data_IF_736670045383
#
_entry.id   IF_736670045383
#
_cell.length_a   1.000
_cell.length_b   1.000
_cell.length_c   1.000
_cell.angle_alpha   90.00
_cell.angle_beta   90.00
_cell.angle_gamma   90.00
#
_symmetry.space_group_name_H-M   'P 1'
#
loop_
_entity.id
_entity.type
_entity.pdbx_description
1 polymer ?
#
# COMPACT_ATOMS: atom_id res chain seq x y z
N UNK A 1 11.58 -6.35 1.47
CA UNK A 1 11.66 -6.81 1.80
C UNK A 1 11.45 -7.55 1.71
N UNK A 2 11.37 -6.69 1.41
CA UNK A 2 11.15 -7.06 0.99
C UNK A 2 11.32 -6.60 0.58
N UNK A 3 11.10 -6.99 0.60
CA UNK A 3 11.46 -6.76 0.42
C UNK A 3 11.43 -6.89 -0.20
N UNK A 4 11.39 -6.58 -0.15
CA UNK A 4 11.68 -6.87 -0.87
C UNK A 4 11.65 -7.56 -0.60
N UNK A 5 11.23 -6.87 -1.37
CA UNK A 5 11.14 -7.51 -0.98
C UNK A 5 11.37 -7.98 -1.13
N UNK A 6 11.11 -7.71 -1.70
CA UNK A 6 11.22 -8.58 -1.72
C UNK A 6 11.04 -8.72 -2.15
N UNK A 7 10.86 -7.86 -2.03
CA UNK A 7 10.98 -8.17 -2.16
C UNK A 7 11.33 -8.11 -2.38
N UNK A 8 10.72 -7.48 -2.51
CA UNK A 8 11.34 -7.97 -2.90
C UNK A 8 11.56 -8.37 -2.91
N UNK A 9 10.97 -7.90 -3.40
CA UNK A 9 11.27 -8.62 -3.36
C UNK A 9 11.34 -8.72 -3.78
N UNK A 10 11.23 -8.49 -4.24
CA UNK A 10 10.97 -8.49 -3.80
C UNK A 10 11.30 -8.75 -4.38
N UNK A 11 10.92 -8.09 -4.30
CA UNK A 11 11.21 -7.97 -4.60
C UNK A 11 11.97 -7.85 -4.72
N UNK A 12 12.01 -7.71 -4.45
CA UNK A 12 12.64 -8.18 -4.58
C UNK A 12 12.32 -8.44 -4.73
N UNK A 13 12.25 -8.61 -4.90
CA UNK A 13 12.57 -9.04 -5.14
C UNK A 13 12.46 -9.04 -5.30
N UNK A 14 12.54 -9.15 -5.81
CA UNK A 14 12.50 -9.14 -6.10
C UNK A 14 12.96 -9.50 -6.28
N UNK A 15 12.93 -9.13 -6.62
CA UNK A 15 13.39 -8.76 -6.76
C UNK A 15 13.82 -9.86 -7.25
N UNK A 16 14.03 -9.24 -7.35
CA UNK A 16 14.20 -9.89 -7.44
C UNK A 16 14.14 -10.42 -7.71
N UNK A 17 14.07 -10.81 -8.26
CA UNK A 17 13.82 -11.19 -8.54
C UNK A 17 14.04 -10.68 -8.88
N UNK A 18 14.78 -10.10 -9.18
CA UNK A 18 14.58 -10.51 -9.46
C UNK A 18 14.68 -9.81 -10.22
N UNK A 19 14.59 -10.26 -10.69
CA UNK A 19 15.15 -9.44 -11.46
C UNK A 19 14.32 -10.24 -12.53
N UNK A 20 14.49 -10.83 -13.89
CA UNK A 20 14.00 -11.39 -14.49
C UNK A 20 12.85 -11.19 -15.20
N UNK A 21 11.83 -11.37 -13.88
CA UNK A 21 10.99 -10.66 -13.57
C UNK A 21 10.34 -9.28 -13.78
N UNK A 22 11.69 -8.66 -13.68
CA UNK A 22 11.52 -7.48 -13.12
C UNK A 22 10.42 -6.83 -15.02
N UNK A 23 11.20 -7.17 -15.65
CA UNK A 23 10.80 -6.65 -17.02
C UNK A 23 9.28 -6.97 -17.21
N UNK A 24 8.63 -8.12 -16.95
CA UNK A 24 7.47 -8.59 -16.44
C UNK A 24 6.53 -7.68 -15.94
N UNK A 25 7.18 -7.47 -14.57
CA UNK A 25 6.59 -6.83 -13.80
C UNK A 25 6.42 -5.70 -14.34
N UNK A 26 6.91 -4.66 -15.21
CA UNK A 26 6.81 -3.18 -15.42
C UNK A 26 5.91 -3.02 -16.83
N UNK A 27 5.35 -4.15 -17.35
CA UNK A 27 4.47 -4.45 -18.27
C UNK A 27 2.99 -3.95 -17.41
N UNK A 28 2.96 -5.55 -16.36
CA UNK A 28 1.60 -5.24 -15.35
C UNK A 28 1.65 -4.07 -15.58
N UNK A 29 2.18 -3.15 -14.48
CA UNK A 29 2.40 -1.73 -13.97
C UNK A 29 1.33 -0.94 -14.62
N UNK A 30 1.96 -1.20 -16.05
CA UNK A 30 1.34 -0.06 -17.06
C UNK A 30 -0.27 0.23 -16.87
N UNK A 31 -1.02 -0.75 -16.57
CA UNK A 31 -2.27 -1.30 -16.17
C UNK A 31 -2.71 -1.37 -14.97
N UNK A 32 -1.99 -1.02 -13.99
CA UNK A 32 -2.14 -1.04 -12.71
C UNK A 32 -2.50 0.56 -12.34
N UNK A 33 -3.32 1.14 -11.51
CA UNK A 33 -3.76 2.30 -10.77
C UNK A 33 -3.31 2.03 -9.34
N UNK A 34 -2.02 3.34 -9.19
CA UNK A 34 -1.43 2.72 -7.51
C UNK A 34 -1.91 4.46 -6.58
N UNK A 35 -2.04 4.03 -5.34
CA UNK A 35 -2.56 5.17 -4.52
C UNK A 35 -1.44 4.90 -3.34
N UNK A 36 -1.02 6.21 -2.57
CA UNK A 36 -0.75 6.16 -1.17
C UNK A 36 -1.94 6.61 -0.62
N UNK A 37 -2.19 6.30 0.98
CA UNK A 37 -3.19 5.96 1.59
C UNK A 37 -2.63 6.72 3.22
N UNK A 38 -2.35 7.67 3.28
CA UNK A 38 -2.08 8.20 5.39
C UNK A 38 -3.37 8.03 5.57
N UNK A 39 -3.09 7.64 7.16
CA UNK A 39 -4.07 6.70 8.42
C UNK A 39 -3.55 7.55 9.28
N UNK A 40 -4.58 8.33 9.92
CA UNK A 40 -3.97 8.17 11.15
C UNK A 40 -5.37 7.43 11.99
N UNK A 41 -4.55 7.30 12.97
CA UNK A 41 -5.31 6.14 14.37
C UNK A 41 -5.56 7.03 15.47
N UNK A 42 -6.69 6.62 16.03
CA UNK A 42 -7.14 6.58 16.97
C UNK A 42 -5.66 6.65 18.73
N UNK A 43 -5.78 7.68 19.11
CA UNK A 43 -4.61 7.59 20.59
C UNK A 43 -5.22 6.47 21.04
N UNK A 44 -6.25 6.32 21.17
CA UNK A 44 -6.70 4.97 22.58
C UNK A 44 -6.47 3.99 21.81
N UNK A 45 -6.16 3.20 20.36
CA UNK A 45 -5.82 2.44 20.11
C UNK A 45 -4.41 1.86 19.41
N UNK A 46 -4.10 0.60 19.88
CA UNK A 46 -2.50 0.60 19.29
C UNK A 46 -2.45 0.00 17.64
N UNK A 47 -1.71 0.79 17.23
CA UNK A 47 -1.64 1.24 15.84
C UNK A 47 -1.03 -0.20 15.35
N UNK A 48 -0.10 -1.20 15.71
CA UNK A 48 0.37 -1.99 15.16
C UNK A 48 -0.78 -3.01 14.87
N UNK A 49 -1.68 -2.92 16.14
CA UNK A 49 -3.14 -3.50 15.29
C UNK A 49 -4.30 -3.22 14.24
N UNK A 50 -3.96 -2.29 13.79
CA UNK A 50 -4.32 -1.83 12.89
C UNK A 50 -3.66 -2.05 11.69
N UNK A 51 -2.32 -1.91 11.74
CA UNK A 51 -1.29 -2.07 10.75
C UNK A 51 -1.96 -3.34 10.37
N UNK A 52 -1.78 -4.67 11.18
CA UNK A 52 -2.01 -5.75 11.47
C UNK A 52 -3.57 -6.09 10.11
N UNK A 53 -4.59 -5.17 10.23
CA UNK A 53 -5.55 -5.41 9.95
C UNK A 53 -5.77 -4.66 8.24
N UNK A 54 -5.01 -3.56 8.44
CA UNK A 54 -4.50 -3.51 7.04
C UNK A 54 -4.35 -3.88 6.08
N UNK A 55 -2.80 -4.70 6.36
CA UNK A 55 -2.08 -5.23 5.49
C UNK A 55 -2.44 -6.88 5.12
N UNK A 56 -3.99 -7.27 5.54
CA UNK A 56 -4.68 -8.04 4.97
C UNK A 56 -5.92 -7.45 3.91
N UNK A 57 -5.91 -5.94 3.66
CA UNK A 57 -6.96 -5.61 3.12
C UNK A 57 -6.47 -5.96 1.67
N UNK A 58 -7.62 -7.07 0.64
CA UNK A 58 -7.54 -6.14 -0.99
C UNK A 58 -7.02 -5.72 -1.20
N UNK A 59 -5.74 -5.18 -2.03
CA UNK A 59 -5.48 -4.19 -2.88
C UNK A 59 -4.23 -3.45 -1.86
N UNK A 60 -3.83 -3.76 -0.61
CA UNK A 60 -2.98 -3.85 -0.13
C UNK A 60 -1.85 -4.13 -0.38
N UNK A 61 -0.53 -3.21 -0.88
CA UNK A 61 1.06 -3.78 -1.26
C UNK A 61 1.72 -3.39 -0.22
N UNK A 62 1.52 -2.88 0.46
CA UNK A 62 2.66 -2.88 1.53
C UNK A 62 1.78 -1.27 2.83
N UNK A 63 2.45 -1.62 4.43
CA UNK A 63 2.47 -1.15 5.20
C UNK A 63 3.39 -0.53 5.72
N UNK A 64 3.89 0.53 5.97
CA UNK A 64 4.59 0.83 6.97
C UNK A 64 3.79 1.82 8.49
N UNK A 65 4.50 2.26 9.36
CA UNK A 65 4.15 2.95 10.25
C UNK A 65 5.18 4.10 9.71
N UNK A 66 4.29 5.21 10.27
CA UNK A 66 4.75 6.29 10.37
C UNK A 66 5.38 7.34 11.25
N UNK A 67 6.00 8.47 11.23
CA UNK A 67 5.76 9.40 12.38
C UNK A 67 5.48 10.45 11.47
N UNK A 68 4.42 11.73 12.58
CA UNK A 68 4.49 12.88 11.84
C UNK A 68 3.21 12.98 11.78
N UNK A 69 2.60 13.67 11.14
CA UNK A 69 1.28 13.95 11.33
C UNK A 69 0.09 12.81 10.89
N UNK A 70 0.57 11.74 10.42
CA UNK A 70 -0.64 10.24 10.38
C UNK A 70 0.43 9.47 10.69
N UNK A 71 -0.47 8.44 11.16
CA UNK A 71 0.36 6.92 11.77
C UNK A 71 0.96 6.13 10.80
N UNK A 72 0.03 5.77 9.94
CA UNK A 72 0.32 4.98 9.03
C UNK A 72 0.04 5.27 7.34
N UNK A 73 1.52 4.82 6.90
CA UNK A 73 0.96 4.54 5.15
C UNK A 73 1.21 3.60 4.66
N UNK A 74 -0.09 3.31 3.90
CA UNK A 74 0.41 1.77 2.97
C UNK A 74 0.13 2.24 1.40
N UNK A 75 0.63 1.44 0.48
CA UNK A 75 0.53 1.47 -0.95
C UNK A 75 -0.69 0.28 -1.61
N UNK A 76 -1.49 1.15 -2.25
CA UNK A 76 -2.52 0.14 -2.97
C UNK A 76 -2.52 0.34 -4.25
N UNK A 77 -2.72 -0.86 -4.96
CA UNK A 77 -3.04 -1.24 -6.36
C UNK A 77 -4.15 -1.97 -6.75
N UNK A 78 -4.53 -1.48 -7.97
CA UNK A 78 -5.97 -1.93 -8.39
C UNK A 78 -6.24 -1.70 -9.72
N UNK A 79 -6.99 -2.15 -10.74
CA UNK A 79 -7.12 -2.05 -12.03
C UNK A 79 -7.43 -0.83 -12.44
N UNK A 80 -8.15 -0.18 -11.28
CA UNK A 80 -8.91 1.27 -11.54
C UNK A 80 -9.57 2.19 -10.45
N UNK A 81 -9.13 3.59 -10.31
CA UNK A 81 -9.65 4.20 -9.46
C UNK A 81 -10.95 3.71 -9.02
N UNK A 82 -11.76 3.13 -9.38
CA UNK A 82 -12.70 2.38 -8.50
C UNK A 82 -12.72 1.43 -7.71
N UNK A 83 -11.93 0.58 -8.01
CA UNK A 83 -11.27 -0.58 -7.40
C UNK A 83 -9.88 -0.16 -6.14
N UNK A 84 -9.67 1.08 -6.05
CA UNK A 84 -8.86 1.48 -5.22
C UNK A 84 -10.01 2.11 -4.13
N UNK A 85 -10.93 3.11 -4.92
CA UNK A 85 -12.28 3.45 -3.88
C UNK A 85 -12.40 2.30 -3.27
N UNK A 86 -12.74 0.93 -3.49
CA UNK A 86 -13.67 0.66 -2.92
C UNK A 86 -12.48 -0.47 -1.30
N UNK A 87 -11.91 -0.36 -1.71
CA UNK A 87 -10.30 -0.62 -0.75
C UNK A 87 -10.38 0.11 0.46
N UNK A 88 -10.65 1.51 0.09
CA UNK A 88 -10.18 2.32 0.99
C UNK A 88 -11.32 2.81 1.81
N UNK A 89 -12.84 2.55 1.56
CA UNK A 89 -13.75 2.18 1.84
C UNK A 89 -13.54 1.36 3.24
N UNK A 90 -13.35 0.05 2.54
CA UNK A 90 -12.78 -0.95 3.50
C UNK A 90 -11.94 -0.81 4.75
N UNK A 91 -11.30 -0.34 4.28
CA UNK A 91 -9.83 0.41 5.39
C UNK A 91 -10.47 1.47 6.45
N UNK A 92 -11.21 2.19 5.55
CA UNK A 92 -12.11 3.93 6.61
C UNK A 92 -13.28 2.54 7.91
N UNK A 93 -13.47 1.30 7.74
CA UNK A 93 -14.10 1.08 8.49
C UNK A 93 -13.48 0.34 9.22
N UNK A 94 -12.14 -0.09 9.30
CA UNK A 94 -11.70 -0.10 10.45
C UNK A 94 -11.44 0.38 11.58
N UNK A 95 -11.69 -0.61 12.40
CA UNK A 95 -12.33 0.08 14.18
C UNK A 95 -10.18 0.46 14.42
N UNK A 96 -10.52 2.04 14.99
CA UNK A 96 -9.25 3.08 15.20
C UNK A 96 -8.85 3.88 14.29
N UNK A 97 -9.07 3.83 12.79
CA UNK A 97 -8.99 4.95 11.93
C UNK A 97 -9.79 5.99 11.89
N UNK A 98 -9.30 6.92 11.77
CA UNK A 98 -10.20 8.31 12.41
C UNK A 98 -9.78 9.35 11.28
N UNK A 99 -8.62 9.07 10.34
CA UNK A 99 -8.82 9.87 9.41
C UNK A 99 -7.70 9.07 8.31
N UNK A 100 -8.19 9.35 6.64
CA UNK A 100 -7.28 8.88 5.55
C UNK A 100 -7.41 10.21 5.16
N UNK A 101 -6.07 10.18 4.58
CA UNK A 101 -5.90 11.26 3.05
C UNK A 101 -4.89 10.20 1.85
N UNK A 102 -5.74 10.16 0.66
CA UNK A 102 -5.34 9.62 -0.37
C UNK A 102 -4.87 10.64 -1.04
N UNK A 103 -3.51 9.71 -1.96
CA UNK A 103 -2.77 10.38 -2.93
C UNK A 103 -2.95 9.58 -3.82
N UNK A 104 -3.27 9.85 -5.42
CA UNK A 104 -3.08 8.40 -6.35
C UNK A 104 -2.11 9.13 -7.25
N UNK A 105 -1.21 7.91 -7.37
CA UNK A 105 -0.16 8.05 -8.62
C UNK A 105 -0.33 8.21 -9.81
N UNK A 106 0.09 9.72 -10.35
CA UNK A 106 0.02 9.43 -11.64
C UNK A 106 0.97 9.05 -12.85
N UNK A 107 2.18 9.07 -12.44
CA UNK A 107 3.02 7.87 -12.92
C UNK A 107 4.22 8.26 -12.27
N UNK A 108 5.24 7.24 -12.70
CA UNK A 108 6.41 6.67 -12.07
C UNK A 108 7.23 7.86 -12.81
N UNK A 109 8.32 8.42 -12.32
CA UNK A 109 9.36 8.59 -13.25
C UNK A 109 10.92 8.53 -12.91
N UNK A 110 11.33 8.07 -12.27
CA UNK A 110 12.46 7.29 -12.29
C UNK A 110 12.41 5.85 -11.28
#
# INVERSE_FOLDING_TARGET
KLSESAVRRRVKNLVDSKTISKFTIEIGEDNVTSAIVLVSVDSATDTSKVSAKLAKLEGVKTVYEITGQYDITTIMSGSSIAEINNSIDALRKISGVVDTNTVIILRKVA
#
